data_IF_432119054866
#
_entry.id   IF_432119054866
#
_cell.length_a   1.000
_cell.length_b   1.000
_cell.length_c   1.000
_cell.angle_alpha   90.00
_cell.angle_beta   90.00
_cell.angle_gamma   90.00
#
_symmetry.space_group_name_H-M   'P 1'
#
loop_
_entity.id
_entity.type
_entity.pdbx_description
1 polymer ?
#
# COMPACT_ATOMS: atom_id res chain seq x y z
N UNK A 1 7.66 -1.15 27.36
CA UNK A 1 8.93 -0.03 27.47
C UNK A 1 7.53 0.99 27.61
N UNK A 2 8.60 1.92 28.33
CA UNK A 2 8.32 3.19 28.86
C UNK A 2 7.78 3.93 27.13
N UNK A 3 7.04 4.73 26.79
CA UNK A 3 6.64 4.81 25.47
C UNK A 3 7.06 6.40 25.59
N UNK A 4 7.27 7.69 26.63
CA UNK A 4 7.48 8.49 26.43
C UNK A 4 8.90 8.62 26.35
N UNK A 5 9.63 9.32 25.62
CA UNK A 5 10.89 9.60 25.02
C UNK A 5 11.73 8.42 24.75
N UNK A 6 11.20 7.59 24.27
CA UNK A 6 11.56 6.34 23.33
C UNK A 6 11.82 7.14 21.96
N UNK A 7 12.95 5.91 21.95
CA UNK A 7 14.25 6.41 20.39
C UNK A 7 13.67 5.23 19.61
N UNK A 8 12.80 5.44 18.46
CA UNK A 8 13.03 4.51 17.35
C UNK A 8 13.56 4.79 16.05
N UNK A 9 14.00 4.37 15.33
CA UNK A 9 14.59 4.53 14.07
C UNK A 9 13.96 3.82 13.21
N UNK A 10 13.97 4.35 12.05
CA UNK A 10 13.21 4.13 10.61
C UNK A 10 13.85 3.91 9.49
N UNK A 11 14.02 2.71 8.36
CA UNK A 11 15.19 2.75 7.23
C UNK A 11 14.85 2.58 6.25
N UNK A 12 14.89 3.50 5.27
CA UNK A 12 14.40 3.65 3.90
C UNK A 12 15.39 3.40 2.69
N UNK A 13 15.20 3.40 1.72
CA UNK A 13 15.85 3.87 0.59
C UNK A 13 15.96 4.77 0.34
N UNK A 14 14.88 5.58 -0.09
CA UNK A 14 14.75 6.92 -0.33
C UNK A 14 13.80 7.54 0.46
N UNK A 15 13.80 8.81 0.75
CA UNK A 15 12.67 9.68 1.03
C UNK A 15 11.73 10.63 0.30
N UNK A 16 10.71 10.18 -0.34
CA UNK A 16 9.68 10.97 -1.49
C UNK A 16 8.87 11.34 -0.87
N UNK A 17 8.04 11.90 -2.28
CA UNK A 17 6.45 12.07 -2.36
C UNK A 17 5.75 10.61 -2.78
N UNK A 18 5.78 9.46 -1.86
CA UNK A 18 5.32 8.05 -2.13
C UNK A 18 4.37 7.86 -1.52
N UNK A 19 3.52 6.76 -1.73
CA UNK A 19 2.22 6.11 -0.97
C UNK A 19 3.02 5.79 0.04
N UNK A 20 4.40 4.88 0.49
CA UNK A 20 4.99 4.68 1.63
C UNK A 20 5.12 5.55 2.58
N UNK A 21 5.84 6.54 2.06
CA UNK A 21 6.44 7.63 2.73
C UNK A 21 5.27 8.89 3.22
N UNK A 22 3.95 8.89 2.68
CA UNK A 22 2.97 9.51 3.29
C UNK A 22 2.73 8.82 4.64
N UNK A 23 3.05 7.52 4.52
CA UNK A 23 2.10 6.55 5.75
C UNK A 23 3.39 6.90 6.76
N UNK A 24 5.19 6.94 6.38
CA UNK A 24 5.94 7.18 7.67
C UNK A 24 6.06 8.28 7.89
N UNK A 25 5.65 9.29 7.32
CA UNK A 25 5.32 10.55 8.10
C UNK A 25 4.17 11.06 8.77
N UNK A 26 3.20 10.31 8.37
CA UNK A 26 1.97 10.42 9.33
C UNK A 26 2.31 9.52 10.62
N UNK A 27 2.73 8.36 10.43
CA UNK A 27 3.81 8.08 11.35
C UNK A 27 4.71 8.72 12.63
N UNK A 28 5.56 9.51 11.84
CA UNK A 28 6.50 10.42 12.12
C UNK A 28 5.14 11.25 13.16
N UNK A 29 4.21 12.02 12.75
CA UNK A 29 3.68 12.92 13.54
C UNK A 29 3.01 12.05 14.54
N UNK A 30 2.53 11.15 14.74
CA UNK A 30 1.81 10.15 15.46
C UNK A 30 2.76 10.07 16.62
N UNK A 31 4.03 9.60 16.75
CA UNK A 31 5.05 9.45 17.36
C UNK A 31 5.25 11.06 18.81
N UNK A 32 5.22 12.06 17.14
CA UNK A 32 5.99 13.12 18.21
C UNK A 32 4.64 13.01 18.90
N UNK A 33 3.12 13.67 18.69
CA UNK A 33 2.09 13.22 20.17
C UNK A 33 2.19 12.34 21.00
N UNK A 34 3.24 10.62 20.76
CA UNK A 34 3.17 10.06 21.76
C UNK A 34 4.33 10.50 22.67
N UNK A 35 5.21 11.88 22.40
CA UNK A 35 6.17 11.90 23.25
C UNK A 35 7.30 10.51 22.04
N UNK A 36 7.70 10.42 21.58
CA UNK A 36 8.38 9.12 21.31
C UNK A 36 9.55 10.43 19.85
N UNK A 37 10.83 9.72 19.72
CA UNK A 37 11.62 10.06 19.21
C UNK A 37 11.92 9.40 17.76
N UNK A 38 11.96 10.00 16.63
CA UNK A 38 11.74 8.68 15.88
C UNK A 38 12.95 9.76 14.45
N UNK A 39 13.67 8.51 14.51
CA UNK A 39 15.10 8.80 13.25
C UNK A 39 15.39 8.09 12.39
N UNK A 40 15.23 8.89 11.07
CA UNK A 40 15.25 8.42 9.62
C UNK A 40 16.43 8.21 9.29
N UNK A 41 16.78 7.13 8.86
CA UNK A 41 18.14 6.63 8.09
C UNK A 41 17.61 6.40 6.56
N UNK A 42 18.21 6.96 5.90
CA UNK A 42 17.94 6.81 4.46
C UNK A 42 19.19 6.72 3.69
N UNK A 43 19.23 6.27 1.71
CA UNK A 43 19.78 6.30 1.15
C UNK A 43 20.17 7.71 0.51
N UNK A 44 18.88 8.19 0.10
CA UNK A 44 18.33 9.18 -0.79
C UNK A 44 17.22 10.35 -0.11
N UNK A 45 17.69 11.84 0.09
CA UNK A 45 16.41 12.35 0.47
C UNK A 45 16.30 13.46 -0.79
N UNK A 46 14.65 13.07 -1.07
CA UNK A 46 13.84 14.55 -1.89
C UNK A 46 13.78 15.86 -0.88
N UNK A 47 14.40 16.29 -0.23
CA UNK A 47 13.86 17.39 0.59
C UNK A 47 12.69 18.54 -0.09
N UNK A 48 12.59 18.89 -1.42
CA UNK A 48 11.60 19.36 -1.62
C UNK A 48 10.01 18.24 -1.95
N UNK A 49 10.53 17.28 -2.14
CA UNK A 49 9.09 16.05 -2.16
C UNK A 49 8.83 15.51 -0.78
N UNK A 50 10.22 15.90 0.44
CA UNK A 50 9.81 15.17 1.41
C UNK A 50 10.34 15.88 2.68
N UNK A 51 9.68 16.44 3.87
CA UNK A 51 10.43 17.25 5.16
C UNK A 51 9.65 16.39 6.19
N UNK A 52 10.71 16.14 7.11
CA UNK A 52 10.56 15.98 8.88
C UNK A 52 8.92 16.57 9.45
N UNK A 53 8.70 15.51 9.79
CA UNK A 53 7.03 15.92 10.45
C UNK A 53 7.09 16.97 11.41
N UNK A 54 8.19 16.46 12.32
CA UNK A 54 8.43 18.03 13.35
C UNK A 54 10.01 17.79 13.69
N UNK A 55 10.39 18.45 13.31
CA UNK A 55 11.75 18.73 13.91
C UNK A 55 12.88 18.37 15.18
N UNK A 56 11.79 18.74 16.31
CA UNK A 56 11.84 18.71 17.74
C UNK A 56 11.85 17.16 17.65
N UNK A 57 11.15 16.51 17.24
CA UNK A 57 11.35 14.70 18.03
C UNK A 57 11.63 14.11 16.50
N UNK A 58 12.08 14.70 15.07
CA UNK A 58 12.84 13.76 14.37
C UNK A 58 13.74 14.59 13.75
N UNK A 59 14.42 13.37 13.86
CA UNK A 59 15.84 13.82 13.04
C UNK A 59 15.90 12.84 11.71
N UNK A 60 17.05 13.15 11.11
CA UNK A 60 17.25 12.32 9.53
C UNK A 60 18.94 12.37 9.52
N UNK A 61 19.03 11.53 8.84
CA UNK A 61 20.30 11.00 8.29
C UNK A 61 20.74 10.62 7.43
N UNK A 62 22.09 10.85 7.04
CA UNK A 62 22.13 9.89 5.33
C UNK A 62 23.20 8.77 5.33
N UNK A 63 22.71 8.05 4.94
CA UNK A 63 24.24 6.38 4.86
C UNK A 63 25.21 7.65 4.15
N UNK A 64 26.50 6.92 4.75
CA UNK A 64 27.45 6.98 4.09
C UNK A 64 27.25 7.35 2.13
N UNK A 65 28.10 7.97 1.46
CA UNK A 65 28.64 8.31 0.17
C UNK A 65 28.47 6.83 -0.70
N UNK A 66 27.67 6.39 -1.38
CA UNK A 66 28.12 4.66 -2.26
C UNK A 66 27.50 3.90 -1.27
N UNK A 67 26.92 3.74 -0.39
CA UNK A 67 26.22 2.90 0.37
C UNK A 67 25.71 2.63 -0.36
N UNK A 68 25.11 1.64 -0.42
CA UNK A 68 23.38 1.16 -0.66
C UNK A 68 22.66 0.79 0.48
N UNK A 69 21.16 0.59 0.48
CA UNK A 69 20.73 -0.12 1.41
C UNK A 69 20.87 -1.43 1.63
N UNK A 70 21.48 -1.74 2.90
CA UNK A 70 21.77 -3.33 3.59
C UNK A 70 22.93 -3.75 2.70
N UNK A 71 23.98 -2.78 2.49
CA UNK A 71 25.39 -3.48 2.25
C UNK A 71 26.61 -3.49 3.80
N UNK A 72 27.35 -3.95 3.75
CA UNK A 72 28.22 -3.63 5.17
C UNK A 72 28.61 -2.30 5.52
N UNK A 73 29.04 -1.72 4.69
CA UNK A 73 29.30 -0.15 5.10
C UNK A 73 27.62 0.68 5.60
N UNK A 74 26.74 0.42 5.46
CA UNK A 74 25.25 0.92 5.59
C UNK A 74 25.20 0.13 6.92
N UNK A 75 25.29 -1.07 7.30
CA UNK A 75 24.86 -2.07 8.54
C UNK A 75 25.84 -1.04 9.62
N UNK A 76 27.13 -1.16 8.95
CA UNK A 76 28.24 -0.75 10.26
C UNK A 76 27.87 0.48 10.77
N UNK A 77 27.93 1.21 10.01
CA UNK A 77 27.29 2.56 9.94
C UNK A 77 25.53 2.71 10.54
N UNK A 78 24.75 1.92 10.36
CA UNK A 78 23.23 1.77 11.15
C UNK A 78 23.71 1.57 12.24
N UNK A 79 24.50 0.84 12.77
CA UNK A 79 24.65 0.01 14.60
C UNK A 79 25.44 1.13 15.09
N UNK A 80 26.36 1.45 14.63
CA UNK A 80 27.18 3.05 15.04
C UNK A 80 26.10 4.21 15.84
N UNK A 81 25.28 4.38 14.82
CA UNK A 81 23.82 5.11 15.08
C UNK A 81 23.16 4.88 16.11
N UNK A 82 22.73 3.32 16.10
CA UNK A 82 21.82 2.88 16.58
C UNK A 82 21.96 3.02 18.20
N UNK A 83 23.65 3.14 18.49
CA UNK A 83 24.24 2.89 19.98
C UNK A 83 24.13 4.44 20.12
N UNK A 84 24.58 5.12 19.45
CA UNK A 84 25.14 6.98 20.08
C UNK A 84 23.29 7.26 20.01
N UNK A 85 23.04 6.91 19.26
CA UNK A 85 21.15 7.70 19.45
C UNK A 85 20.39 6.85 20.29
N UNK A 86 21.14 5.97 21.45
CA UNK A 86 20.60 4.86 22.20
C UNK A 86 18.90 4.36 21.51
N UNK A 87 18.84 4.00 20.41
CA UNK A 87 17.63 3.56 19.59
C UNK A 87 17.10 2.33 20.72
N UNK A 88 16.27 2.09 20.93
CA UNK A 88 15.24 1.00 21.52
C UNK A 88 14.87 -0.10 20.37
N UNK A 89 14.13 0.85 19.19
CA UNK A 89 13.24 -0.44 18.22
C UNK A 89 14.04 0.51 16.82
N UNK A 90 13.93 -0.59 15.89
CA UNK A 90 14.63 -0.39 14.56
C UNK A 90 13.16 -0.96 14.07
N UNK A 91 12.22 0.06 12.85
CA UNK A 91 11.50 -0.18 12.16
C UNK A 91 12.14 -0.61 10.45
N UNK A 92 11.61 -1.44 9.97
CA UNK A 92 11.99 -1.85 8.55
C UNK A 92 11.20 -1.77 7.60
N UNK A 93 10.15 -0.50 6.61
CA UNK A 93 9.51 -1.24 6.46
C UNK A 93 10.22 -1.81 4.93
N UNK A 94 9.29 -2.68 4.76
CA UNK A 94 9.26 -3.30 3.17
C UNK A 94 9.94 -4.02 3.10
N UNK A 95 11.80 -3.79 2.97
CA UNK A 95 12.82 -4.37 2.64
C UNK A 95 13.84 -4.61 3.71
N UNK A 96 13.51 -6.34 3.87
CA UNK A 96 14.43 -6.86 4.88
C UNK A 96 15.97 -6.98 4.30
N UNK A 97 16.43 -6.24 5.65
CA UNK A 97 18.08 -6.40 6.11
C UNK A 97 18.63 -8.02 6.15
N UNK A 98 18.00 -9.11 5.49
CA UNK A 98 18.60 -9.89 4.82
C UNK A 98 20.28 -9.60 4.30
N UNK A 99 21.13 -10.48 4.74
CA UNK A 99 21.66 -11.28 5.61
C UNK A 99 22.20 -10.96 7.40
N UNK A 100 21.60 -8.89 7.04
CA UNK A 100 22.38 -8.59 8.41
C UNK A 100 21.43 -8.68 9.55
N UNK A 101 20.28 -9.61 9.79
CA UNK A 101 19.40 -9.77 10.87
C UNK A 101 20.16 -10.30 12.04
N UNK A 102 21.20 -10.86 11.89
CA UNK A 102 21.81 -10.93 13.71
C UNK A 102 22.98 -10.22 13.76
N UNK A 103 23.38 -9.51 12.96
CA UNK A 103 24.18 -8.17 13.32
C UNK A 103 23.93 -6.64 14.14
N UNK A 104 22.26 -7.02 13.09
CA UNK A 104 21.30 -5.47 14.16
C UNK A 104 21.12 -6.02 15.55
N UNK A 105 20.53 -7.21 15.61
CA UNK A 105 19.83 -7.76 16.66
C UNK A 105 20.89 -7.73 17.68
N UNK A 106 22.47 -7.86 17.31
CA UNK A 106 23.42 -7.67 18.62
C UNK A 106 23.71 -6.53 18.64
N UNK A 107 23.36 -5.33 17.93
CA UNK A 107 23.08 -3.62 18.56
C UNK A 107 22.40 -3.74 19.88
N UNK A 108 21.26 -4.86 20.18
CA UNK A 108 20.37 -4.74 21.23
C UNK A 108 19.09 -4.47 21.07
N UNK A 109 19.01 -3.56 19.82
CA UNK A 109 17.59 -3.24 19.36
C UNK A 109 16.93 -3.88 18.99
N UNK A 110 15.39 -3.62 19.70
CA UNK A 110 14.16 -4.44 18.97
C UNK A 110 13.66 -4.54 17.32
N UNK A 111 13.79 -5.07 16.45
CA UNK A 111 13.73 -5.30 15.19
C UNK A 111 12.20 -5.17 14.84
N UNK A 112 11.44 -4.59 14.36
CA UNK A 112 10.19 -4.68 13.63
C UNK A 112 10.10 -4.78 12.25
N UNK A 113 9.46 -5.76 11.59
CA UNK A 113 9.47 -6.11 10.31
C UNK A 113 8.19 -4.96 9.72
N UNK A 114 7.49 -3.87 9.35
CA UNK A 114 6.83 -3.13 9.07
C UNK A 114 6.67 -3.61 7.33
N UNK A 115 5.58 -4.86 7.17
CA UNK A 115 5.05 -4.84 6.19
C UNK A 115 3.89 -4.06 5.19
N UNK A 116 4.52 -3.27 4.37
CA UNK A 116 2.94 -2.82 3.81
C UNK A 116 2.85 -3.05 2.25
N UNK A 117 2.75 -4.14 2.38
CA UNK A 117 2.35 -5.32 0.80
C UNK A 117 1.53 -6.51 1.24
N UNK A 118 0.85 -6.29 0.44
CA UNK A 118 0.25 -7.93 0.13
C UNK A 118 1.56 -9.07 0.62
N UNK A 119 1.29 -9.73 1.59
CA UNK A 119 2.53 -10.96 1.61
C UNK A 119 2.46 -12.08 0.74
N UNK A 120 4.08 -12.10 0.47
CA UNK A 120 4.24 -13.09 -0.96
C UNK A 120 4.00 -12.63 -2.40
N UNK A 121 3.62 -11.07 -2.57
CA UNK A 121 3.21 -10.71 -3.93
C UNK A 121 4.09 -10.45 -4.41
N UNK A 122 5.56 -11.20 -3.74
CA UNK A 122 7.03 -10.85 -5.22
C UNK A 122 6.76 -12.04 -6.01
N UNK A 123 6.40 -12.92 -5.66
CA UNK A 123 6.32 -14.33 -6.45
C UNK A 123 4.98 -14.07 -7.25
N UNK A 124 4.01 -13.47 -7.40
CA UNK A 124 2.98 -13.64 -8.01
C UNK A 124 3.27 -12.23 -9.30
N UNK A 125 3.64 -10.87 -8.66
CA UNK A 125 4.58 -10.10 -9.33
C UNK A 125 5.60 -11.01 -10.45
N UNK A 126 6.41 -11.36 -10.28
CA UNK A 126 7.40 -11.92 -10.78
C UNK A 126 6.60 -13.21 -11.77
N UNK A 127 5.26 -13.29 -11.81
CA UNK A 127 5.08 -14.40 -13.03
C UNK A 127 4.20 -13.40 -14.01
N UNK A 128 3.87 -11.97 -13.12
CA UNK A 128 3.30 -11.36 -14.06
C UNK A 128 3.99 -10.12 -14.91
N UNK A 129 4.82 -9.98 -14.24
CA UNK A 129 6.11 -9.05 -14.62
C UNK A 129 7.00 -9.43 -15.90
N UNK A 130 7.16 -10.62 -15.72
CA UNK A 130 7.47 -11.22 -16.65
C UNK A 130 6.45 -11.93 -17.97
N UNK A 131 5.46 -11.94 -17.72
CA UNK A 131 4.58 -11.52 -19.13
C UNK A 131 4.88 -10.33 -19.63
N UNK A 132 5.30 -9.31 -19.25
CA UNK A 132 5.35 -8.16 -19.40
C UNK A 132 6.66 -7.34 -20.03
N UNK A 133 7.66 -8.09 -19.48
CA UNK A 133 8.96 -7.86 -20.24
C UNK A 133 9.57 -8.96 -21.31
N UNK A 134 8.64 -10.13 -21.19
CA UNK A 134 8.56 -10.76 -22.60
C UNK A 134 8.26 -10.05 -23.79
N UNK A 135 8.01 -8.62 -23.29
CA UNK A 135 7.81 -7.84 -25.14
C UNK A 135 9.31 -7.71 -25.61
N UNK A 136 10.11 -7.79 -24.83
CA UNK A 136 11.32 -7.26 -25.05
C UNK A 136 12.40 -7.64 -26.30
N UNK A 137 12.39 -9.08 -25.97
CA UNK A 137 13.64 -9.95 -27.07
C UNK A 137 12.93 -10.84 -27.41
N UNK A 138 12.43 -11.58 -28.68
CA UNK A 138 11.84 -13.10 -29.28
C UNK A 138 12.70 -14.18 -28.14
N UNK A 139 14.29 -14.23 -28.23
CA UNK A 139 15.10 -15.46 -27.93
C UNK A 139 14.71 -15.14 -26.58
N UNK A 140 14.79 -14.87 -25.67
CA UNK A 140 14.16 -14.56 -24.35
C UNK A 140 12.92 -14.96 -23.86
N UNK A 141 12.09 -14.36 -25.11
CA UNK A 141 10.37 -14.97 -24.79
C UNK A 141 10.38 -16.38 -24.99
N UNK A 142 11.27 -17.17 -25.49
CA UNK A 142 10.95 -18.68 -25.79
C UNK A 142 11.25 -19.31 -24.97
N UNK A 143 12.38 -19.21 -24.06
CA UNK A 143 13.44 -19.53 -23.26
C UNK A 143 12.84 -19.41 -22.00
N UNK A 144 11.80 -18.42 -21.54
CA UNK A 144 11.27 -18.15 -20.76
C UNK A 144 9.47 -18.73 -20.41
N UNK A 145 8.84 -18.84 -22.10
CA UNK A 145 8.00 -19.30 -21.62
C UNK A 145 7.50 -20.97 -22.26
N UNK A 146 8.76 -21.44 -22.52
CA UNK A 146 8.72 -23.05 -22.42
C UNK A 146 9.93 -23.62 -21.23
N UNK A 147 11.02 -23.16 -21.35
CA UNK A 147 11.73 -23.65 -20.09
C UNK A 147 12.01 -23.07 -18.72
N UNK A 148 11.94 -21.82 -18.46
CA UNK A 148 12.45 -21.79 -17.17
C UNK A 148 11.16 -21.32 -16.04
N UNK A 149 10.23 -20.55 -16.84
CA UNK A 149 8.79 -20.45 -15.90
C UNK A 149 7.83 -21.70 -15.43
N UNK A 150 7.74 -22.70 -16.27
CA UNK A 150 7.10 -23.59 -16.14
C UNK A 150 8.00 -24.55 -15.67
N UNK A 151 9.11 -24.74 -15.58
CA UNK A 151 9.65 -25.72 -14.64
C UNK A 151 9.81 -25.17 -13.33
N UNK A 152 10.03 -23.97 -12.98
CA UNK A 152 10.15 -23.07 -11.87
C UNK A 152 8.59 -23.21 -10.92
N UNK A 153 7.63 -22.89 -11.88
CA UNK A 153 6.37 -22.84 -11.29
C UNK A 153 5.86 -24.32 -11.16
N UNK A 154 6.12 -25.50 -12.06
CA UNK A 154 5.98 -26.94 -11.52
C UNK A 154 6.78 -27.37 -10.69
N UNK A 155 8.26 -26.96 -10.44
CA UNK A 155 8.70 -27.19 -9.30
C UNK A 155 8.07 -26.75 -8.15
N UNK A 156 7.99 -25.31 -7.87
CA UNK A 156 7.79 -24.89 -6.73
C UNK A 156 8.66 -24.09 -6.33
N UNK A 157 9.58 -24.46 -6.78
CA UNK A 157 11.38 -23.86 -6.00
C UNK A 157 11.10 -22.24 -6.04
N UNK A 158 10.21 -21.73 -6.96
CA UNK A 158 10.40 -19.99 -6.50
C UNK A 158 9.35 -19.64 -5.86
N UNK A 159 7.84 -20.52 -5.47
CA UNK A 159 7.48 -20.28 -4.58
C UNK A 159 8.18 -20.19 -2.78
N UNK A 160 9.23 -21.71 -3.00
CA UNK A 160 9.47 -22.28 -1.94
C UNK A 160 10.85 -21.22 -1.17
N UNK A 161 11.19 -20.62 -2.38
CA UNK A 161 12.34 -19.25 -1.99
C UNK A 161 11.37 -18.23 -1.40
N UNK A 162 10.52 -17.91 -2.09
CA UNK A 162 10.21 -16.38 -1.42
C UNK A 162 9.46 -16.96 0.32
N UNK A 163 8.55 -18.24 0.46
CA UNK A 163 8.49 -18.63 1.44
C UNK A 163 9.65 -18.91 2.88
N UNK A 164 10.24 -19.49 2.13
CA UNK A 164 11.53 -19.18 3.07
C UNK A 164 12.41 -18.07 3.40
N UNK A 165 12.30 -17.15 2.66
CA UNK A 165 12.74 -15.83 2.67
C UNK A 165 11.40 -14.85 4.09
N UNK A 166 10.18 -15.12 3.47
CA UNK A 166 9.47 -14.37 4.62
C UNK A 166 9.38 -15.31 6.02
N UNK A 167 9.84 -16.81 6.44
CA UNK A 167 9.99 -17.63 7.15
C UNK A 167 10.94 -16.54 8.22
N UNK A 168 12.32 -16.74 7.39
CA UNK A 168 13.47 -16.09 8.03
C UNK A 168 13.76 -15.05 8.41
N UNK A 169 12.59 -13.38 7.70
CA UNK A 169 12.27 -12.06 8.31
C UNK A 169 11.38 -12.88 9.61
N UNK A 170 10.54 -13.49 9.35
CA UNK A 170 9.44 -13.48 10.72
C UNK A 170 10.58 -14.25 11.61
N UNK A 171 11.38 -14.75 11.82
CA UNK A 171 12.43 -15.51 12.49
C UNK A 171 13.23 -14.81 13.16
N UNK A 172 13.97 -13.92 12.30
CA UNK A 172 14.60 -12.65 12.58
C UNK A 172 14.41 -11.42 13.13
N UNK A 173 13.06 -11.09 13.68
CA UNK A 173 12.53 -10.06 13.91
C UNK A 173 11.99 -10.33 15.27
N UNK A 174 11.57 -9.02 16.22
CA UNK A 174 11.25 -9.27 17.31
C UNK A 174 9.57 -9.39 17.03
N UNK A 175 8.88 -8.18 16.26
CA UNK A 175 7.49 -8.49 15.23
C UNK A 175 7.53 -8.28 14.47
N UNK A 176 6.29 -8.69 13.34
CA UNK A 176 6.27 -8.69 12.13
C UNK A 176 4.70 -7.86 11.50
N UNK A 177 4.83 -6.72 11.34
CA UNK A 177 3.58 -6.24 11.06
C UNK A 177 3.07 -6.16 9.92
N UNK A 178 1.44 -6.84 9.87
CA UNK A 178 0.28 -6.76 8.41
C UNK A 178 -0.61 -5.89 8.49
N UNK A 179 -0.83 -5.35 7.39
CA UNK A 179 -2.08 -4.60 7.03
C UNK A 179 -3.23 -4.96 7.46
N UNK A 180 -2.99 -6.25 7.70
CA UNK A 180 -5.07 -6.66 8.52
C UNK A 180 -4.89 -7.80 9.16
N UNK A 181 -5.42 -8.21 10.18
CA UNK A 181 -5.65 -9.94 10.32
C UNK A 181 -5.81 -11.04 9.49
N UNK A 182 -6.54 -11.04 8.11
CA UNK A 182 -6.15 -11.97 7.43
C UNK A 182 -4.88 -12.12 7.00
N UNK A 183 -4.14 -11.21 6.68
CA UNK A 183 -2.31 -11.00 6.20
C UNK A 183 -2.13 -11.92 7.36
N UNK A 184 -2.15 -11.81 8.36
CA UNK A 184 -1.12 -12.38 9.75
C UNK A 184 -1.96 -14.00 9.31
N UNK A 185 -3.17 -14.43 9.79
CA UNK A 185 -3.04 -15.80 9.51
C UNK A 185 -3.05 -16.22 8.05
N UNK A 186 -2.91 -15.83 7.05
CA UNK A 186 -2.46 -15.94 6.01
C UNK A 186 -0.98 -16.91 5.50
N UNK A 187 -0.40 -15.88 6.33
CA UNK A 187 1.45 -15.95 6.49
C UNK A 187 1.42 -16.89 7.67
N UNK A 188 0.65 -17.19 8.66
CA UNK A 188 0.68 -17.96 9.31
C UNK A 188 0.52 -19.63 9.08
N UNK A 189 -0.28 -19.52 8.14
CA UNK A 189 -1.47 -20.57 7.69
C UNK A 189 -0.08 -21.49 6.56
N UNK A 190 0.01 -20.80 5.84
CA UNK A 190 0.94 -20.79 4.67
C UNK A 190 2.30 -20.98 4.76
N UNK A 191 3.13 -20.36 5.63
CA UNK A 191 4.44 -20.51 5.81
C UNK A 191 4.37 -21.87 7.34
N UNK A 192 3.39 -22.57 7.37
CA UNK A 192 3.27 -23.49 8.61
C UNK A 192 4.09 -22.86 10.08
N UNK A 193 3.80 -21.58 9.88
CA UNK A 193 4.51 -21.23 11.49
C UNK A 193 4.13 -22.08 12.63
N UNK A 194 5.13 -22.17 13.57
CA UNK A 194 4.57 -22.58 15.09
C UNK A 194 3.88 -21.45 15.85
N UNK A 195 3.39 -21.45 17.03
CA UNK A 195 2.56 -20.78 17.74
C UNK A 195 3.54 -19.68 18.14
N UNK A 196 4.53 -19.44 18.24
CA UNK A 196 5.63 -18.59 19.07
C UNK A 196 5.79 -17.78 17.91
N UNK A 197 6.34 -18.51 16.44
CA UNK A 197 6.17 -17.31 15.48
C UNK A 197 5.28 -16.49 14.84
N UNK A 198 4.43 -17.50 15.01
CA UNK A 198 3.16 -16.65 14.73
C UNK A 198 2.45 -15.49 15.57
N UNK A 199 2.77 -15.86 16.96
CA UNK A 199 2.40 -14.52 17.74
C UNK A 199 3.43 -13.71 17.30
N UNK A 200 4.28 -13.40 16.70
CA UNK A 200 4.91 -12.02 16.15
C UNK A 200 4.45 -11.38 15.08
N UNK A 201 3.33 -11.92 14.46
CA UNK A 201 2.60 -11.54 13.19
C UNK A 201 1.78 -10.91 13.97
N UNK A 202 1.79 -9.20 13.58
CA UNK A 202 0.46 -8.42 14.06
C UNK A 202 0.08 -7.55 13.57
N UNK A 203 -1.54 -7.21 13.06
CA UNK A 203 -1.96 -6.61 11.95
C UNK A 203 -1.46 -5.19 12.68
N UNK A 204 -1.44 -4.27 11.67
CA UNK A 204 -1.07 -2.91 12.07
C UNK A 204 -1.63 -1.73 10.90
N UNK A 205 -3.28 -1.48 10.75
CA UNK A 205 -3.74 -1.08 9.85
C UNK A 205 -3.12 0.98 9.87
N UNK A 206 -2.85 1.36 7.94
CA UNK A 206 -2.32 2.13 8.13
C UNK A 206 -3.04 3.69 8.64
N UNK A 207 -2.61 4.60 9.17
CA UNK A 207 -2.96 5.93 9.61
C UNK A 207 -4.12 6.32 8.40
N UNK A 208 -4.46 7.23 8.97
CA UNK A 208 -5.36 8.66 8.38
C UNK A 208 -5.86 9.73 8.70
N UNK A 209 -5.51 10.98 8.30
CA UNK A 209 -6.02 11.56 9.09
C UNK A 209 -7.53 12.12 8.63
N UNK A 210 -8.52 11.77 9.64
CA UNK A 210 -9.47 12.26 9.59
C UNK A 210 -10.14 13.22 8.72
N UNK A 211 -11.21 13.22 8.14
CA UNK A 211 -11.44 14.77 7.09
C UNK A 211 -12.53 14.96 8.30
N UNK A 212 -12.41 16.33 9.11
CA UNK A 212 -13.39 16.48 10.10
C UNK A 212 -14.64 16.93 9.30
N UNK A 213 -14.78 17.27 7.83
CA UNK A 213 -16.30 18.00 7.61
C UNK A 213 -16.52 17.26 6.40
N UNK A 214 -16.60 15.97 5.60
CA UNK A 214 -16.87 15.21 5.04
C UNK A 214 -18.21 15.86 4.30
N UNK A 215 -18.25 15.84 2.38
CA UNK A 215 -19.31 16.22 2.49
C UNK A 215 -20.33 15.81 1.86
N UNK A 216 -21.47 15.27 1.94
CA UNK A 216 -22.19 13.96 1.71
C UNK A 216 -22.98 14.98 0.41
N UNK A 217 -22.96 15.42 -0.14
CA UNK A 217 -23.74 16.30 -1.58
C UNK A 217 -22.24 15.86 -2.48
N UNK A 218 -22.37 15.08 -3.43
CA UNK A 218 -21.48 14.85 -4.26
C UNK A 218 -22.03 14.76 -5.75
N UNK A 219 -20.70 15.48 -6.93
CA UNK A 219 -20.97 15.57 -8.07
C UNK A 219 -21.37 14.08 -8.30
N UNK A 220 -22.17 13.84 -9.71
CA UNK A 220 -22.08 13.16 -10.98
C UNK A 220 -20.69 12.30 -11.24
N UNK A 221 -19.68 12.27 -10.46
CA UNK A 221 -18.14 12.17 -10.48
C UNK A 221 -17.88 10.57 -10.18
N UNK A 222 -17.63 9.90 -11.13
CA UNK A 222 -16.72 8.59 -10.53
C UNK A 222 -15.43 8.99 -11.28
N UNK A 223 -14.38 8.71 -10.02
CA UNK A 223 -12.74 9.14 -10.31
C UNK A 223 -11.81 7.59 -9.98
N UNK A 224 -10.45 7.87 -10.76
CA UNK A 224 -9.51 7.31 -10.24
C UNK A 224 -8.17 7.97 -9.72
N UNK A 225 -8.12 7.46 -9.08
CA UNK A 225 -6.48 8.57 -7.72
C UNK A 225 -5.38 7.64 -8.52
N UNK A 226 -4.22 7.51 -8.64
CA UNK A 226 -2.91 6.75 -8.45
C UNK A 226 -2.31 6.74 -9.48
N UNK A 227 -1.26 6.12 -9.20
CA UNK A 227 0.01 5.69 -10.54
C UNK A 227 -0.53 5.19 -11.66
N UNK A 228 -0.33 5.68 -12.72
CA UNK A 228 -0.84 5.59 -14.32
C UNK A 228 0.15 4.29 -14.32
N UNK A 229 0.08 3.05 -14.06
CA UNK A 229 0.51 2.09 -14.38
C UNK A 229 -0.49 0.41 -14.68
N UNK A 230 0.35 -0.09 -16.35
CA UNK A 230 -0.24 -1.21 -16.67
C UNK A 230 0.15 -1.90 -15.80
N UNK A 231 1.08 -2.31 -15.30
CA UNK A 231 1.70 -3.75 -14.35
C UNK A 231 0.42 -4.01 -13.28
N UNK A 232 0.63 -2.71 -12.69
CA UNK A 232 0.10 -2.60 -11.10
C UNK A 232 -1.52 -2.48 -10.96
N UNK A 233 -1.98 -1.27 -11.49
CA UNK A 233 -3.08 0.05 -11.64
C UNK A 233 -4.07 -0.39 -12.18
N UNK A 234 -3.78 -1.30 -13.29
CA UNK A 234 -4.33 -1.34 -14.58
C UNK A 234 -6.01 -0.60 -14.89
N UNK A 235 -4.90 1.21 -15.33
CA UNK A 235 -5.94 2.01 -15.36
C UNK A 235 -6.95 1.93 -16.73
N UNK A 236 -6.46 0.98 -17.77
CA UNK A 236 -7.01 0.49 -18.83
C UNK A 236 -8.43 -0.18 -18.85
N UNK A 237 -8.09 -0.68 -17.43
CA UNK A 237 -9.64 -1.48 -17.32
C UNK A 237 -10.35 -0.29 -16.60
N UNK A 238 -10.12 1.18 -16.18
CA UNK A 238 -11.01 2.05 -15.56
C UNK A 238 -12.35 2.33 -17.19
N UNK A 239 -11.34 2.65 -18.09
CA UNK A 239 -11.88 2.82 -19.95
C UNK A 239 -12.49 1.83 -20.03
N UNK A 240 -11.92 0.48 -20.07
CA UNK A 240 -12.98 -0.45 -20.55
C UNK A 240 -14.44 -0.78 -19.84
N UNK A 241 -14.31 -0.69 -18.56
CA UNK A 241 -15.49 -0.47 -17.48
C UNK A 241 -16.18 0.77 -17.94
N UNK A 242 -15.94 2.01 -18.20
CA UNK A 242 -16.33 3.05 -18.65
C UNK A 242 -17.38 2.64 -19.74
N UNK A 243 -16.46 2.18 -21.41
CA UNK A 243 -17.32 1.68 -22.12
C UNK A 243 -18.13 0.90 -22.37
N UNK A 244 -18.90 -0.08 -21.09
CA UNK A 244 -19.65 -0.74 -20.84
C UNK A 244 -20.53 -0.14 -20.24
N UNK A 245 -20.36 1.08 -19.36
CA UNK A 245 -21.53 1.85 -18.48
C UNK A 245 -22.04 2.95 -19.09
N UNK A 246 -21.18 3.77 -19.89
CA UNK A 246 -21.77 5.33 -20.20
C UNK A 246 -22.62 5.36 -20.90
N UNK A 247 -23.62 4.59 -21.54
CA UNK A 247 -24.81 4.71 -22.46
C UNK A 247 -26.00 4.13 -21.26
N UNK A 248 -25.81 3.60 -20.25
CA UNK A 248 -26.69 3.48 -19.25
C UNK A 248 -26.50 4.70 -17.77
N UNK A 249 -25.11 5.76 -17.97
CA UNK A 249 -25.09 6.79 -17.12
C UNK A 249 -24.57 8.10 -17.86
N UNK A 250 -25.92 8.42 -18.77
CA UNK A 250 -25.50 9.76 -19.50
C UNK A 250 -25.36 11.02 -18.79
N UNK A 251 -25.76 11.18 -17.31
CA UNK A 251 -25.24 12.59 -16.87
C UNK A 251 -23.96 12.44 -15.47
N UNK A 252 -23.38 11.28 -15.76
CA UNK A 252 -22.29 10.63 -15.13
C UNK A 252 -20.80 11.12 -16.44
N UNK A 253 -19.71 11.15 -14.73
CA UNK A 253 -18.24 11.51 -15.62
C UNK A 253 -17.61 10.93 -15.16
N UNK A 254 -16.42 10.63 -16.20
CA UNK A 254 -14.95 9.92 -15.16
C UNK A 254 -13.80 10.53 -15.22
N UNK A 255 -13.14 11.05 -13.94
CA UNK A 255 -11.99 11.77 -14.22
C UNK A 255 -10.73 10.42 -13.43
N UNK A 256 -9.93 10.32 -14.27
CA UNK A 256 -8.50 9.76 -14.18
C UNK A 256 -7.24 10.45 -13.90
N UNK A 257 -7.00 10.58 -12.58
CA UNK A 257 -6.16 11.36 -11.70
C UNK A 257 -4.64 10.55 -11.46
N UNK A 258 -3.72 11.37 -11.69
CA UNK A 258 -2.28 10.46 -11.85
C UNK A 258 -1.28 10.93 -12.78
N UNK A 259 0.02 10.76 -12.73
CA UNK A 259 0.91 10.50 -13.56
C UNK A 259 1.96 8.86 -13.83
N UNK A 260 2.57 8.72 -14.52
CA UNK A 260 3.25 7.42 -14.79
C UNK A 260 3.73 6.99 -15.70
N UNK A 261 4.20 5.81 -15.89
CA UNK A 261 5.23 5.72 -17.16
C UNK A 261 4.33 5.01 -18.37
N UNK A 262 2.76 4.81 -18.34
CA UNK A 262 2.33 4.50 -19.12
C UNK A 262 1.11 5.51 -19.81
N UNK A 263 1.11 6.93 -19.27
CA UNK A 263 0.33 7.89 -18.93
C UNK A 263 0.32 7.64 -20.86
N UNK A 264 1.26 8.53 -21.78
CA UNK A 264 0.90 8.20 -23.32
C UNK A 264 -0.05 7.24 -23.63
N UNK A 265 0.28 5.92 -23.28
CA UNK A 265 -0.32 4.77 -23.86
C UNK A 265 -1.44 4.67 -23.50
N UNK A 266 -1.59 5.66 -22.29
CA UNK A 266 -3.60 5.48 -22.10
C UNK A 266 -4.10 6.58 -22.68
N UNK A 267 -3.79 7.86 -23.16
CA UNK A 267 -3.88 8.65 -23.73
C UNK A 267 -4.34 8.08 -24.84
N UNK A 268 -3.82 7.27 -25.87
CA UNK A 268 -3.90 6.54 -27.24
C UNK A 268 -4.75 5.80 -26.71
N UNK A 269 -4.99 5.04 -26.17
CA UNK A 269 -5.97 4.17 -25.76
C UNK A 269 -7.04 4.92 -25.58
N UNK A 270 -7.70 5.67 -24.62
CA UNK A 270 -8.85 7.03 -24.70
C UNK A 270 -9.47 7.36 -26.09
N UNK A 271 -8.37 7.96 -26.97
CA UNK A 271 -8.21 8.44 -28.10
C UNK A 271 -8.85 7.31 -29.14
N UNK A 272 -8.37 6.07 -29.36
CA UNK A 272 -8.70 5.34 -29.56
C UNK A 272 -10.38 4.55 -29.46
N UNK A 273 -10.47 4.79 -28.54
CA UNK A 273 -11.74 4.05 -28.19
C UNK A 273 -13.11 5.29 -28.14
N UNK A 274 -12.26 6.63 -28.58
CA UNK A 274 -13.81 8.15 -28.51
C UNK A 274 -14.85 8.01 -27.33
N UNK A 275 -14.19 7.60 -26.32
CA UNK A 275 -15.61 7.56 -25.17
C UNK A 275 -16.19 8.78 -24.87
N UNK A 276 -17.15 9.38 -24.81
CA UNK A 276 -17.61 10.37 -23.97
C UNK A 276 -17.48 10.35 -22.37
N UNK A 277 -17.07 11.72 -21.93
CA UNK A 277 -17.45 12.10 -20.62
C UNK A 277 -16.27 11.47 -19.79
N UNK A 278 -15.14 11.03 -20.37
CA UNK A 278 -14.04 10.40 -19.53
C UNK A 278 -12.64 11.07 -19.97
N UNK A 279 -11.84 11.50 -18.90
CA UNK A 279 -10.52 12.25 -19.75
C UNK A 279 -9.55 11.54 -18.18
N UNK A 280 -8.38 12.47 -18.55
CA UNK A 280 -7.27 12.06 -17.87
C UNK A 280 -6.81 13.58 -17.65
N UNK A 281 -6.75 13.54 -16.33
CA UNK A 281 -6.78 15.07 -14.89
C UNK A 281 -5.29 15.48 -14.94
N UNK A 282 -4.04 14.39 -15.10
CA UNK A 282 -2.61 14.53 -14.71
C UNK A 282 -2.44 14.47 -13.32
N UNK A 283 -1.69 14.57 -12.51
CA UNK A 283 -1.59 14.80 -11.25
C UNK A 283 -2.70 15.80 -10.15
N UNK A 284 -2.59 15.27 -9.35
CA UNK A 284 -3.77 15.95 -8.20
C UNK A 284 -2.79 16.49 -7.51
N UNK A 285 -2.75 17.86 -7.09
CA UNK A 285 -1.34 18.29 -6.01
C UNK A 285 -2.52 18.02 -4.60
N UNK A 286 -3.23 18.73 -4.85
CA UNK A 286 -4.65 18.01 -3.44
C UNK A 286 -5.70 17.36 -4.01
N UNK A 287 -5.41 16.00 -3.97
CA UNK A 287 -6.04 15.06 -3.68
C UNK A 287 -7.86 14.97 -3.15
N UNK A 288 -7.52 15.55 -2.26
CA UNK A 288 -8.64 15.75 -1.32
C UNK A 288 -10.40 16.89 -1.86
N UNK A 289 -9.20 17.49 -2.69
CA UNK A 289 -10.75 17.67 -3.52
C UNK A 289 -11.03 17.59 -4.57
N UNK A 290 -10.58 16.59 -5.13
CA UNK A 290 -11.14 15.64 -6.06
C UNK A 290 -12.63 14.35 -5.23
N UNK A 291 -11.57 14.09 -4.23
CA UNK A 291 -12.57 13.24 -2.75
C UNK A 291 -13.55 13.80 -2.67
N UNK A 292 -13.50 15.22 -2.41
CA UNK A 292 -14.55 16.12 -2.02
C UNK A 292 -15.89 15.91 -3.12
N UNK A 293 -15.71 16.19 -4.05
CA UNK A 293 -16.71 15.88 -5.62
C UNK A 293 -17.12 14.81 -5.69
N UNK A 294 -16.05 13.86 -5.50
CA UNK A 294 -16.69 13.00 -6.32
C UNK A 294 -17.67 11.78 -5.60
N UNK A 295 -18.78 10.97 -6.23
CA UNK A 295 -19.08 10.19 -5.89
C UNK A 295 -18.69 8.30 -5.58
N UNK A 296 -18.18 8.07 -6.56
CA UNK A 296 -17.25 6.98 -6.35
C UNK A 296 -16.06 6.70 -7.25
N UNK A 297 -15.39 5.94 -6.12
CA UNK A 297 -13.83 5.68 -6.63
C UNK A 297 -13.79 4.63 -7.21
N UNK A 298 -12.72 4.23 -8.20
CA UNK A 298 -12.67 2.91 -8.58
C UNK A 298 -11.18 2.55 -8.68
N UNK A 299 -10.96 1.45 -8.07
CA UNK A 299 -9.52 0.83 -8.26
C UNK A 299 -9.87 -0.33 -8.83
N UNK A 300 -8.87 -0.77 -9.86
CA UNK A 300 -8.78 -1.57 -11.00
C UNK A 300 -7.70 -2.64 -10.93
N UNK A 301 -6.97 -2.44 -9.22
CA UNK A 301 -5.19 -2.76 -9.95
C UNK A 301 -5.55 -4.49 -10.04
N UNK A 302 -4.44 -5.12 -10.38
CA UNK A 302 -4.24 -6.77 -10.59
C UNK A 302 -3.83 -6.80 -8.82
N UNK A 303 -2.74 -6.12 -8.43
CA UNK A 303 -2.29 -6.64 -6.73
C UNK A 303 -2.33 -5.11 -6.07
N UNK A 304 -2.87 -5.20 -4.95
CA UNK A 304 -2.99 -4.43 -3.88
C UNK A 304 -2.71 -4.67 -2.88
N UNK A 305 -1.66 -3.86 -1.66
CA UNK A 305 -1.35 -4.69 -0.45
C UNK A 305 -2.75 -4.11 0.22
N UNK A 306 -3.18 -2.79 0.55
CA UNK A 306 -4.07 -2.32 1.34
C UNK A 306 -5.07 -1.59 0.41
N UNK A 307 -4.71 -0.47 -0.65
CA UNK A 307 -4.99 0.48 -1.43
C UNK A 307 -5.92 1.49 -0.49
N UNK A 308 -4.45 2.00 -0.10
CA UNK A 308 -4.97 3.66 0.51
C UNK A 308 -5.68 4.69 0.02
N UNK A 309 -5.99 4.55 -1.57
CA UNK A 309 -6.67 5.67 -1.83
C UNK A 309 -8.58 4.98 -1.81
N UNK A 310 -8.55 3.85 -1.51
CA UNK A 310 -10.09 2.96 -0.87
C UNK A 310 -10.19 3.98 0.28
N UNK A 311 -9.43 3.87 1.32
CA UNK A 311 -9.52 4.48 2.72
C UNK A 311 -9.51 5.59 2.70
N UNK A 312 -9.03 6.26 1.82
CA UNK A 312 -8.93 7.67 1.73
C UNK A 312 -10.08 8.44 0.70
N UNK A 313 -11.07 7.59 -0.34
CA UNK A 313 -11.96 7.45 -0.43
C UNK A 313 -12.91 7.36 0.61
N UNK A 314 -13.09 6.77 1.58
CA UNK A 314 -13.93 6.66 2.53
C UNK A 314 -13.89 7.70 3.64
N UNK A 315 -13.04 8.17 3.73
CA UNK A 315 -12.49 9.35 4.57
C UNK A 315 -13.35 10.33 3.90
N UNK A 316 -13.39 10.48 2.52
CA UNK A 316 -14.50 11.86 2.35
C UNK A 316 -15.93 11.31 1.63
N UNK A 317 -16.33 10.31 2.14
CA UNK A 317 -17.63 9.66 1.51
C UNK A 317 -17.73 9.62 0.21
N UNK A 318 -16.59 9.08 -0.65
CA UNK A 318 -16.55 8.56 -1.39
C UNK A 318 -17.09 7.20 -1.62
N UNK A 319 -18.04 6.58 -2.47
CA UNK A 319 -18.03 5.25 -2.36
C UNK A 319 -16.98 4.59 -2.95
N UNK A 320 -15.79 3.73 -2.69
CA UNK A 320 -14.91 3.12 -3.44
C UNK A 320 -15.53 1.05 -3.77
N UNK A 321 -14.82 1.59 -5.49
CA UNK A 321 -15.29 0.12 -5.86
C UNK A 321 -14.08 -0.67 -6.63
N UNK A 322 -13.50 -1.86 -5.69
CA UNK A 322 -12.29 -2.61 -6.16
C UNK A 322 -13.24 -3.75 -6.58
N UNK A 323 -11.52 -4.78 -7.54
CA UNK A 323 -12.00 -5.90 -7.72
C UNK A 323 -11.18 -6.61 -5.94
N UNK A 324 -11.82 -7.42 -5.49
CA UNK A 324 -11.70 -8.76 -4.57
C UNK A 324 -10.01 -9.52 -4.85
N UNK A 325 -9.00 -8.24 -4.82
CA UNK A 325 -8.12 -9.04 -5.40
C UNK A 325 -6.92 -9.27 -4.55
N UNK A 326 -6.49 -8.91 -3.46
CA UNK A 326 -6.37 -9.33 -2.15
C UNK A 326 -7.44 -9.15 -0.77
N UNK A 327 -6.86 -9.33 0.36
CA UNK A 327 -7.36 -9.43 1.86
C UNK A 327 -7.36 -8.08 2.50
N UNK A 328 -6.45 -7.24 2.12
CA UNK A 328 -5.77 -6.13 2.03
C UNK A 328 -7.70 -4.81 1.91
N UNK A 329 -7.37 -5.42 0.93
CA UNK A 329 -9.22 -4.55 -0.23
C UNK A 329 -9.76 -5.11 0.31
N UNK A 330 -10.25 -6.31 0.86
CA UNK A 330 -11.72 -7.19 1.65
C UNK A 330 -11.21 -6.11 2.91
N UNK A 331 -9.96 -6.27 3.60
CA UNK A 331 -10.42 -5.42 5.20
C UNK A 331 -11.01 -4.15 4.97
N UNK A 332 -10.37 -3.51 3.82
CA UNK A 332 -10.69 -1.76 3.77
C UNK A 332 -12.20 -1.68 3.21
N UNK A 333 -13.11 -2.82 2.35
CA UNK A 333 -14.14 -2.51 1.65
C UNK A 333 -15.11 -3.20 3.06
N UNK A 334 -14.28 -4.17 3.40
CA UNK A 334 -15.96 -5.19 4.46
C UNK A 334 -16.13 -6.30 3.23
N UNK A 335 -16.01 -7.40 3.92
CA UNK A 335 -16.70 -8.42 2.95
C UNK A 335 -18.16 -8.23 2.86
N UNK A 336 -18.50 -7.51 3.84
CA UNK A 336 -20.20 -7.51 3.90
C UNK A 336 -20.74 -6.40 3.01
N UNK A 337 -20.06 -5.49 2.31
CA UNK A 337 -20.11 -4.66 1.38
C UNK A 337 -21.02 -3.75 2.22
N UNK A 338 -20.64 -2.61 3.62
CA UNK A 338 -21.04 -1.88 3.71
C UNK A 338 -20.21 -0.46 3.54
N UNK A 339 -18.75 -0.67 3.27
CA UNK A 339 -18.14 0.66 3.45
C UNK A 339 -17.90 0.30 1.62
N UNK A 340 -18.03 -0.01 0.58
CA UNK A 340 -17.60 0.20 -0.34
C UNK A 340 -18.12 -1.52 -1.31
N UNK A 341 -17.85 -1.26 -2.33
CA UNK A 341 -18.26 -2.57 -3.42
C UNK A 341 -17.23 -3.43 -3.77
N UNK A 342 -17.04 -4.38 -3.29
CA UNK A 342 -15.92 -5.92 -3.79
C UNK A 342 -16.44 -6.39 -5.15
N UNK A 343 -15.86 -6.49 -6.44
CA UNK A 343 -16.43 -7.14 -7.42
C UNK A 343 -15.61 -8.36 -7.62
N UNK A 344 -15.94 -9.50 -8.23
CA UNK A 344 -15.02 -10.95 -8.49
C UNK A 344 -13.91 -10.21 -9.29
N UNK A 345 -13.03 -11.03 -8.83
CA UNK A 345 -11.32 -10.39 -9.19
C UNK A 345 -11.15 -10.26 -10.82
N UNK A 346 -11.25 -9.04 -11.63
CA UNK A 346 -11.23 -8.77 -13.29
C UNK A 346 -12.60 -9.37 -14.10
N UNK A 347 -13.63 -9.53 -13.32
CA UNK A 347 -14.72 -9.29 -14.67
C UNK A 347 -14.85 -8.16 -14.40
N UNK A 348 -14.86 -7.33 -15.60
CA UNK A 348 -15.33 -5.97 -16.15
C UNK A 348 -16.33 -6.17 -16.55
N UNK A 349 -17.26 -7.10 -17.04
CA UNK A 349 -18.68 -7.32 -17.34
C UNK A 349 -19.97 -6.84 -16.02
N UNK A 350 -19.17 -8.06 -14.78
CA UNK A 350 -19.74 -7.53 -13.27
C UNK A 350 -19.72 -5.61 -12.98
N UNK A 351 -18.09 -5.83 -12.79
CA UNK A 351 -17.64 -4.26 -12.93
C UNK A 351 -18.72 -3.34 -13.26
N UNK A 352 -18.68 -3.56 -14.59
CA UNK A 352 -19.53 -2.15 -15.07
C UNK A 352 -20.92 -2.32 -14.46
N UNK A 353 -21.68 -3.83 -14.25
CA UNK A 353 -23.48 -3.65 -13.92
C UNK A 353 -23.14 -3.11 -12.43
N UNK A 354 -22.38 -3.65 -11.62
CA UNK A 354 -22.21 -3.07 -10.32
C UNK A 354 -22.01 -1.20 -9.87
N UNK A 355 -21.32 -0.50 -10.81
CA UNK A 355 -21.07 0.76 -11.22
C UNK A 355 -22.70 1.03 -11.71
N UNK A 356 -23.19 0.79 -12.72
CA UNK A 356 -24.86 1.36 -13.49
C UNK A 356 -25.47 0.76 -12.01
N UNK A 357 -25.57 0.22 -11.43
CA UNK A 357 -26.44 -0.55 -9.74
C UNK A 357 -26.09 1.13 -9.34
N UNK A 358 -24.71 1.23 -8.41
CA UNK A 358 -24.20 2.01 -7.33
C UNK A 358 -24.67 3.60 -7.98
N UNK A 359 -24.28 3.82 -9.42
CA UNK A 359 -24.87 4.76 -9.85
C UNK A 359 -26.27 5.27 -9.95
N UNK A 360 -27.00 4.15 -10.29
CA UNK A 360 -28.53 4.52 -10.74
C UNK A 360 -29.21 4.48 -8.94
N UNK A 361 -29.16 3.23 -8.06
CA UNK A 361 -29.54 3.64 -6.84
C UNK A 361 -29.31 4.40 -5.70
N UNK A 362 -29.82 5.49 -5.60
CA UNK A 362 -29.66 7.03 -4.53
C UNK A 362 -29.60 6.76 -2.82
N UNK A 363 -30.31 5.24 -3.31
CA UNK A 363 -30.05 5.06 -1.24
C UNK A 363 -29.60 4.32 -1.19
N UNK A 364 -29.13 3.09 -2.14
CA UNK A 364 -27.65 2.20 -2.08
C UNK A 364 -26.12 2.78 -1.63
N UNK A 365 -26.29 3.84 -2.84
CA UNK A 365 -25.13 4.89 -2.20
C UNK A 365 -25.09 5.43 -1.41
N UNK A 366 -26.45 6.12 -0.86
CA UNK A 366 -26.42 7.15 0.67
C UNK A 366 -25.70 6.12 1.40
N UNK A 367 -26.32 5.09 1.61
CA UNK A 367 -26.11 4.12 2.53
C UNK A 367 -24.73 3.54 2.82
N UNK A 368 -24.13 3.51 1.67
CA UNK A 368 -22.65 2.63 1.29
C UNK A 368 -21.82 4.29 1.61
N UNK A 369 -22.10 5.19 1.56
CA UNK A 369 -21.31 6.78 2.10
C UNK A 369 -21.64 6.39 3.21
N UNK A 370 -22.32 6.19 4.47
CA UNK A 370 -22.51 6.28 5.27
C UNK A 370 -21.79 5.39 6.43
N UNK A 371 -22.15 3.86 5.48
CA UNK A 371 -20.90 2.79 5.78
C UNK A 371 -19.02 3.49 5.38
N UNK A 372 -18.94 4.31 4.44
CA UNK A 372 -17.95 4.96 4.70
C UNK A 372 -17.27 5.64 5.47
N UNK A 373 -18.11 6.27 6.12
CA UNK A 373 -18.27 7.68 7.35
C UNK A 373 -17.98 6.42 8.54
N UNK A 374 -17.73 5.84 8.79
CA UNK A 374 -18.25 4.92 9.97
C UNK A 374 -17.11 4.22 10.16
N UNK A 375 -16.54 3.53 8.79
CA UNK A 375 -15.26 3.07 8.83
C UNK A 375 -14.15 3.34 8.58
N UNK A 376 -14.17 4.46 8.46
CA UNK A 376 -13.01 5.64 7.88
C UNK A 376 -12.29 5.84 9.51
N UNK A 377 -13.30 5.56 11.37
CA UNK A 377 -12.55 6.04 12.33
C UNK A 377 -12.04 4.60 12.71
N UNK A 378 -11.51 3.43 12.04
CA UNK A 378 -10.91 2.39 12.50
C UNK A 378 -9.63 2.70 11.92
N UNK A 379 -9.32 3.69 10.77
CA UNK A 379 -8.14 4.70 10.18
C UNK A 379 -7.51 5.89 11.11
N UNK A 380 -8.11 6.27 12.23
CA UNK A 380 -8.04 7.45 12.86
C UNK A 380 -6.53 7.70 13.73
N UNK A 381 -6.14 8.40 13.95
CA UNK A 381 -4.40 8.94 14.68
C UNK A 381 -4.79 8.35 15.93
N UNK A 382 -6.05 8.32 16.46
CA UNK A 382 -6.32 7.94 18.01
C UNK A 382 -6.00 6.49 18.24
N UNK A 383 -6.93 5.41 16.85
CA UNK A 383 -7.04 4.47 16.77
C UNK A 383 -5.03 3.47 16.36
N UNK A 384 -4.50 4.75 16.12
CA UNK A 384 -3.26 4.27 15.74
C UNK A 384 -2.16 4.44 16.46
N UNK A 385 -2.54 4.98 17.36
CA UNK A 385 -1.74 5.48 18.68
C UNK A 385 -2.17 4.39 20.26
N UNK A 386 -3.06 4.34 20.18
CA UNK A 386 -3.62 2.43 20.64
C UNK A 386 -2.66 1.92 19.61
N UNK A 387 -2.77 0.84 19.16
CA UNK A 387 -2.29 -0.05 18.08
C UNK A 387 -0.79 0.09 18.60
N UNK A 388 -0.14 0.92 18.15
CA UNK A 388 1.14 1.45 18.74
C UNK A 388 1.64 1.40 20.15
N UNK A 389 0.87 2.01 20.87
CA UNK A 389 1.15 1.81 22.44
C UNK A 389 1.19 0.27 22.47
N UNK A 390 0.00 -0.60 22.03
CA UNK A 390 0.28 -1.99 22.36
C UNK A 390 1.11 -2.39 21.95
N UNK A 391 2.05 -2.45 20.49
CA UNK A 391 3.61 -3.09 19.88
C UNK A 391 4.35 -2.43 20.65
N UNK A 392 4.93 -1.49 21.74
CA UNK A 392 5.68 -1.13 21.72
C UNK A 392 5.60 -1.19 23.41
N UNK A 393 4.65 -2.10 24.35
CA UNK A 393 4.06 -2.90 25.32
C UNK A 393 4.69 -4.03 24.77
N UNK A 394 4.15 -4.78 23.86
CA UNK A 394 4.59 -6.36 23.10
C UNK A 394 6.33 -6.29 23.28
N UNK A 395 7.26 -5.44 23.37
CA UNK A 395 8.67 -5.16 22.81
C UNK A 395 9.31 -5.44 24.22
#
# INVERSE_FOLDING_TARGET
MKIEGLHVASVHPILFRGGLDVIVHDTGKLFTSMGVHLHYYTVEWREAEWQLPDPTFCSLSLFPQGAKLWNQQAVDFLIQQLRLHQISVLLIPNISPFPYLDALRSSGVKLVFWNHGMPLWEYRAAIDDRRLLVKKKLSRRLEWIFLRVPFKLWTGAYRRQWEDYYRRVIEGTDLYLTLCPAYARELAERLHLPAEQASKLVPLINTLQVEPHPTLEKEKLIIFVGRLSYADKRVDRVIDIWARAHEALPDWHVEIHGTGPDEERLKAYLEQKGLPRIRLCGYAAEPSEVYRRASVLLLTSTHEGWGMVLAEAQNHGVVPMAFACSSGVRAVLGEDERAGVLVRPFSLSQYAQRLIRLCRDTDYRAKLQQGCLSKRLEYSPERSREAWAEIFQRL
#
